data_IF_441856047240
#
_entry.id   IF_441856047240
#
_cell.length_a   1.000
_cell.length_b   1.000
_cell.length_c   1.000
_cell.angle_alpha   90.00
_cell.angle_beta   90.00
_cell.angle_gamma   90.00
#
_symmetry.space_group_name_H-M   'P 1'
#
loop_
_entity.id
_entity.type
_entity.pdbx_description
1 polymer ?
#
# COMPACT_ATOMS: atom_id res chain seq x y z
N UNK A 1 5.86 -39.15 38.06
CA UNK A 1 6.12 -38.88 36.73
C UNK A 1 5.00 -37.66 36.03
N UNK A 2 5.84 -36.91 35.86
CA UNK A 2 5.11 -35.46 35.03
C UNK A 2 5.40 -36.12 33.22
N UNK A 3 4.16 -35.71 32.42
CA UNK A 3 4.34 -36.03 31.26
C UNK A 3 5.24 -34.90 30.57
N UNK A 4 6.39 -35.00 29.82
CA UNK A 4 6.60 -33.96 29.63
C UNK A 4 6.18 -33.81 27.68
N UNK A 5 5.40 -32.33 28.30
CA UNK A 5 4.84 -31.73 26.99
C UNK A 5 6.00 -31.35 25.73
N UNK A 6 5.97 -32.49 25.10
CA UNK A 6 6.92 -32.43 23.63
C UNK A 6 6.29 -30.95 22.77
N UNK A 7 6.82 -29.86 23.01
CA UNK A 7 6.96 -28.78 22.18
C UNK A 7 7.39 -29.05 20.93
N UNK A 8 6.35 -29.06 19.93
CA UNK A 8 6.36 -29.60 18.57
C UNK A 8 6.84 -28.21 17.55
N UNK A 9 8.57 -28.18 17.61
CA UNK A 9 8.66 -27.07 16.99
C UNK A 9 8.52 -27.61 15.78
N UNK A 10 7.10 -26.13 15.45
CA UNK A 10 6.80 -26.22 14.04
C UNK A 10 8.28 -25.60 12.99
N UNK A 11 8.20 -26.53 12.03
CA UNK A 11 9.14 -26.62 10.50
C UNK A 11 8.69 -25.04 10.18
N UNK A 12 10.03 -24.51 10.19
CA UNK A 12 10.13 -22.91 9.75
C UNK A 12 9.59 -22.91 8.44
N UNK A 13 9.12 -23.93 8.11
CA UNK A 13 8.49 -23.66 6.35
C UNK A 13 7.06 -24.03 6.35
N UNK A 14 6.56 -24.25 7.18
CA UNK A 14 5.10 -24.63 6.88
C UNK A 14 4.82 -23.03 6.98
N UNK A 15 3.48 -22.68 6.44
CA UNK A 15 2.45 -21.55 6.16
C UNK A 15 2.31 -21.25 7.65
N UNK A 16 1.99 -19.81 7.63
CA UNK A 16 1.27 -19.56 8.83
C UNK A 16 -0.10 -19.57 9.17
N UNK A 17 -0.40 -20.06 10.22
CA UNK A 17 -2.04 -20.17 10.65
C UNK A 17 -2.32 -18.65 10.80
N UNK A 18 -2.66 -17.90 10.09
CA UNK A 18 -3.06 -16.78 9.95
C UNK A 18 -4.72 -16.21 10.68
N UNK A 19 -4.94 -15.67 11.75
CA UNK A 19 -5.92 -15.59 12.16
C UNK A 19 -7.27 -15.01 11.00
N UNK A 20 -6.97 -14.19 9.78
CA UNK A 20 -7.84 -14.06 9.10
C UNK A 20 -8.47 -12.57 9.19
N UNK A 21 -7.71 -11.81 10.63
CA UNK A 21 -8.91 -10.13 10.75
C UNK A 21 -7.75 -9.65 9.39
N UNK A 22 -6.87 -9.54 9.40
CA UNK A 22 -6.09 -8.83 8.36
C UNK A 22 -5.62 -9.65 7.18
N UNK A 23 -5.88 -8.65 5.93
CA UNK A 23 -6.01 -9.44 4.81
C UNK A 23 -4.45 -8.96 4.33
N UNK A 24 -3.06 -9.83 4.46
CA UNK A 24 -2.13 -9.13 4.48
C UNK A 24 -1.74 -9.25 3.25
N UNK A 25 -0.41 -8.33 2.37
CA UNK A 25 -0.08 -8.27 1.13
C UNK A 25 1.88 -7.71 1.08
N UNK A 26 2.20 -8.03 0.21
CA UNK A 26 3.67 -6.94 0.11
C UNK A 26 3.90 -6.51 -1.14
N UNK A 27 4.64 -5.46 -0.88
CA UNK A 27 5.15 -5.12 -2.23
C UNK A 27 5.97 -5.28 -3.33
N UNK A 28 5.39 -5.35 -4.67
CA UNK A 28 6.26 -5.99 -5.71
C UNK A 28 7.81 -5.72 -5.64
N UNK A 29 8.08 -4.36 -5.89
CA UNK A 29 9.14 -3.84 -5.90
C UNK A 29 10.09 -4.21 -4.90
N UNK A 30 10.26 -4.64 -4.05
CA UNK A 30 10.90 -4.73 -2.89
C UNK A 30 11.42 -6.07 -2.50
N UNK A 31 10.76 -6.75 -3.52
CA UNK A 31 11.74 -8.05 -4.00
C UNK A 31 11.61 -8.31 -5.48
N UNK A 32 12.34 -7.15 -6.03
CA UNK A 32 12.17 -7.25 -7.73
C UNK A 32 13.42 -8.17 -8.17
N UNK A 33 14.23 -8.35 -7.13
CA UNK A 33 15.17 -9.71 -7.38
C UNK A 33 14.51 -11.59 -8.10
N UNK A 34 13.77 -11.54 -7.17
CA UNK A 34 13.09 -12.71 -7.66
C UNK A 34 11.94 -12.34 -9.01
N UNK A 35 11.79 -13.47 -9.51
CA UNK A 35 10.83 -13.66 -10.73
C UNK A 35 9.58 -13.68 -10.19
N UNK A 36 8.05 -13.36 -11.06
CA UNK A 36 6.90 -13.59 -9.99
C UNK A 36 6.24 -14.48 -9.63
N UNK A 37 6.38 -15.66 -10.76
CA UNK A 37 6.50 -17.19 -9.76
C UNK A 37 6.90 -17.31 -8.96
N UNK A 38 8.39 -16.90 -8.33
CA UNK A 38 9.20 -17.21 -7.22
C UNK A 38 8.45 -16.68 -5.84
N UNK A 39 7.63 -15.18 -6.56
CA UNK A 39 7.43 -14.30 -5.39
C UNK A 39 5.96 -14.99 -4.85
N UNK A 40 5.26 -15.22 -6.00
CA UNK A 40 3.91 -16.39 -5.92
C UNK A 40 4.04 -17.16 -4.90
N UNK A 41 5.01 -18.12 -5.29
CA UNK A 41 5.36 -18.90 -4.72
C UNK A 41 5.97 -19.15 -2.99
N UNK A 42 6.62 -17.75 -2.86
CA UNK A 42 7.17 -17.62 -1.64
C UNK A 42 5.96 -16.89 -0.94
N UNK A 43 4.99 -15.79 -1.08
CA UNK A 43 4.11 -15.52 -0.73
C UNK A 43 3.26 -16.58 -0.17
N UNK A 44 2.41 -17.43 -0.88
CA UNK A 44 1.86 -19.02 -0.51
C UNK A 44 2.63 -20.24 0.20
N UNK A 45 3.77 -19.63 0.37
CA UNK A 45 4.40 -20.47 1.15
C UNK A 45 4.59 -19.89 2.39
N UNK A 46 4.43 -18.47 2.43
CA UNK A 46 4.44 -18.07 3.87
C UNK A 46 2.58 -18.07 4.66
N UNK A 47 1.59 -17.99 3.51
CA UNK A 47 0.47 -18.50 3.93
C UNK A 47 -0.22 -17.13 4.07
N UNK A 48 -0.33 -16.28 2.93
CA UNK A 48 -1.09 -15.23 2.26
C UNK A 48 -0.95 -15.21 0.78
N UNK A 49 -2.15 -14.32 0.23
CA UNK A 49 -2.60 -14.62 -1.25
C UNK A 49 -2.65 -13.36 -1.94
N UNK A 50 -1.63 -12.47 -1.53
CA UNK A 50 -1.93 -10.85 -2.29
C UNK A 50 -0.72 -10.43 -2.40
N UNK A 51 -0.24 -9.79 -3.68
CA UNK A 51 1.17 -8.61 -3.78
C UNK A 51 0.47 -7.37 -4.39
N UNK A 52 1.41 -6.39 -3.89
CA UNK A 52 0.78 -5.26 -3.85
C UNK A 52 1.67 -4.45 -5.25
N UNK A 53 1.02 -3.46 -5.73
CA UNK A 53 1.80 -2.65 -7.15
C UNK A 53 2.12 -3.47 -8.06
N UNK A 54 1.45 -4.33 -8.72
CA UNK A 54 1.42 -4.97 -9.66
C UNK A 54 0.80 -4.70 -11.02
N UNK A 55 1.65 -4.65 -12.07
CA UNK A 55 0.97 -4.26 -13.26
C UNK A 55 1.05 -4.48 -14.26
N UNK A 56 -0.21 -4.57 -15.17
CA UNK A 56 -0.76 -5.36 -16.45
C UNK A 56 0.13 -6.56 -17.04
N UNK A 57 1.24 -6.51 -16.99
CA UNK A 57 2.21 -7.63 -17.38
C UNK A 57 2.52 -8.50 -16.42
N UNK A 58 2.20 -8.31 -15.61
CA UNK A 58 2.48 -10.25 -14.76
C UNK A 58 1.08 -10.45 -13.66
N UNK A 59 0.04 -9.75 -14.04
CA UNK A 59 -1.56 -10.50 -13.53
C UNK A 59 -2.02 -11.27 -13.64
N UNK A 60 -1.15 -11.93 -15.51
CA UNK A 60 -1.84 -13.81 -15.30
C UNK A 60 -1.30 -14.39 -15.15
N UNK A 61 0.23 -14.11 -14.55
CA UNK A 61 0.98 -14.86 -13.43
C UNK A 61 0.21 -15.21 -12.17
N UNK A 62 -0.02 -13.93 -11.37
CA UNK A 62 -0.89 -13.74 -10.30
C UNK A 62 -1.49 -14.73 -10.14
N UNK A 63 -2.90 -14.67 -11.34
CA UNK A 63 -4.11 -15.95 -11.89
C UNK A 63 -3.78 -17.23 -11.56
N UNK A 64 -2.43 -17.36 -12.38
CA UNK A 64 -2.22 -18.82 -12.15
C UNK A 64 -1.33 -19.18 -11.10
N UNK A 65 -1.31 -18.74 -10.46
CA UNK A 65 -0.54 -19.15 -8.89
C UNK A 65 -1.77 -18.57 -7.89
N UNK A 66 -3.18 -18.48 -8.24
CA UNK A 66 -4.18 -17.77 -7.72
C UNK A 66 -3.75 -16.54 -6.28
N UNK A 67 -3.34 -15.87 -6.83
CA UNK A 67 -2.42 -14.57 -6.19
C UNK A 67 -3.59 -13.14 -6.75
N UNK A 68 -3.70 -12.24 -5.53
CA UNK A 68 -4.36 -11.32 -5.88
C UNK A 68 -3.76 -10.51 -5.94
N UNK A 69 -3.71 -8.76 -7.05
CA UNK A 69 -3.04 -8.00 -6.97
C UNK A 69 -3.88 -6.80 -6.01
N UNK A 70 -3.03 -6.68 -4.35
CA UNK A 70 -3.46 -5.85 -3.59
C UNK A 70 -4.02 -4.32 -4.09
N UNK A 71 -3.01 -4.31 -4.95
CA UNK A 71 -3.04 -2.68 -5.35
C UNK A 71 -2.27 -2.15 -7.08
N UNK A 72 -2.60 -2.00 -8.29
CA UNK A 72 -2.45 -1.82 -9.14
C UNK A 72 -1.82 -0.61 -9.21
N UNK A 73 -1.00 -0.50 -10.14
CA UNK A 73 0.08 0.48 -11.14
C UNK A 73 0.29 -0.13 -11.80
N UNK A 74 0.78 1.11 -12.34
CA UNK A 74 1.90 1.47 -14.34
C UNK A 74 0.19 2.53 -15.32
N UNK A 75 -0.25 3.23 -13.98
CA UNK A 75 -1.40 4.32 -15.06
C UNK A 75 -0.34 5.66 -14.82
N UNK A 76 0.54 5.60 -13.62
CA UNK A 76 1.31 6.84 -13.23
C UNK A 76 2.11 7.35 -14.07
N UNK A 77 2.88 8.63 -14.20
CA UNK A 77 4.06 8.98 -15.05
C UNK A 77 5.03 8.73 -13.97
N UNK A 78 5.34 9.35 -13.12
CA UNK A 78 5.94 9.36 -12.14
C UNK A 78 5.34 9.38 -10.74
N UNK A 79 6.50 8.95 -9.65
CA UNK A 79 6.15 10.20 -8.23
C UNK A 79 6.15 11.40 -8.50
N UNK A 80 6.90 12.00 -9.16
CA UNK A 80 7.18 13.60 -9.32
C UNK A 80 6.21 14.17 -10.17
N UNK A 81 5.55 13.75 -11.58
CA UNK A 81 4.97 14.54 -11.93
C UNK A 81 3.53 13.78 -11.81
N UNK A 82 2.57 14.27 -11.28
CA UNK A 82 1.14 14.00 -10.53
C UNK A 82 -0.10 14.49 -11.05
N UNK A 83 -0.83 14.47 -10.52
CA UNK A 83 -2.45 15.41 -10.49
C UNK A 83 -2.27 17.00 -9.77
N UNK A 84 -1.16 17.15 -9.15
CA UNK A 84 -1.18 18.71 -8.74
C UNK A 84 -0.34 19.76 -9.97
N UNK A 85 -0.28 19.12 -11.01
CA UNK A 85 0.05 19.87 -12.05
C UNK A 85 -0.47 19.62 -13.53
N UNK A 86 -1.23 20.28 -13.62
CA UNK A 86 -1.99 20.74 -14.80
C UNK A 86 -1.68 20.24 -16.17
N UNK A 87 -0.20 20.62 -16.73
CA UNK A 87 0.50 19.98 -17.76
C UNK A 87 0.44 18.77 -17.84
N UNK A 88 0.38 18.02 -16.93
CA UNK A 88 0.34 16.65 -17.50
C UNK A 88 -1.11 15.83 -16.71
N UNK A 89 -1.93 16.61 -16.40
CA UNK A 89 -3.41 16.33 -16.23
C UNK A 89 -4.03 15.39 -18.30
N UNK A 90 -4.00 15.75 -19.12
CA UNK A 90 -3.93 15.15 -20.59
C UNK A 90 -3.77 13.82 -20.20
N UNK A 91 -2.30 13.70 -20.05
CA UNK A 91 -1.73 12.43 -20.31
C UNK A 91 -1.73 11.42 -19.05
N UNK A 92 -2.25 12.11 -17.95
CA UNK A 92 -2.89 11.61 -17.32
C UNK A 92 -4.33 10.91 -17.41
N UNK A 93 -5.32 11.93 -17.49
CA UNK A 93 -6.24 11.27 -17.50
C UNK A 93 -7.00 9.62 -18.93
N UNK A 94 -5.87 9.82 -20.00
CA UNK A 94 -5.63 9.37 -20.94
C UNK A 94 -5.10 7.69 -20.12
N UNK A 95 -4.39 8.08 -19.44
CA UNK A 95 -3.77 6.78 -18.85
C UNK A 95 -4.49 5.99 -17.63
N UNK A 96 -4.71 6.72 -17.51
CA UNK A 96 -5.61 6.24 -16.10
C UNK A 96 -7.27 5.81 -16.41
N UNK A 97 -7.54 6.52 -17.32
CA UNK A 97 -8.73 6.12 -17.90
C UNK A 97 -8.52 4.52 -18.72
N UNK A 98 -7.64 4.32 -19.71
CA UNK A 98 -7.15 3.08 -19.88
C UNK A 98 -6.91 1.56 -18.90
N UNK A 99 -6.28 2.42 -17.79
CA UNK A 99 -5.77 1.35 -17.00
C UNK A 99 -7.06 1.01 -15.94
N UNK A 100 -8.03 2.18 -15.26
CA UNK A 100 -9.47 1.67 -14.60
C UNK A 100 -9.91 0.59 -15.86
N UNK A 101 -10.00 0.63 -16.76
CA UNK A 101 -10.68 -0.28 -17.95
C UNK A 101 -9.58 -2.01 -17.42
N UNK A 102 -8.80 -1.95 -17.85
CA UNK A 102 -7.41 -2.80 -17.99
C UNK A 102 -7.84 -3.50 -15.83
N UNK A 103 -7.32 -2.71 -14.82
CA UNK A 103 -7.62 -3.40 -13.81
C UNK A 103 -8.96 -3.74 -13.47
N UNK A 104 -10.21 -3.23 -13.86
CA UNK A 104 -11.56 -3.92 -14.14
C UNK A 104 -11.96 -5.02 -15.01
N UNK A 105 -11.20 -5.19 -15.93
CA UNK A 105 -11.38 -6.30 -17.01
C UNK A 105 -10.46 -7.27 -16.17
N UNK A 106 -9.68 -7.24 -15.68
CA UNK A 106 -8.65 -8.41 -14.73
C UNK A 106 -9.35 -8.86 -13.81
N UNK A 107 -10.53 -8.15 -13.11
CA UNK A 107 -10.90 -8.37 -11.86
C UNK A 107 -10.23 -7.89 -10.69
N UNK A 108 -9.28 -6.56 -10.91
CA UNK A 108 -8.90 -6.44 -9.65
C UNK A 108 -9.68 -4.96 -9.49
N UNK A 109 -9.22 -3.95 -8.19
CA UNK A 109 -10.16 -2.76 -7.61
C UNK A 109 -9.60 -1.84 -7.12
N UNK A 110 -8.31 -1.75 -6.80
CA UNK A 110 -7.74 -0.62 -6.55
C UNK A 110 -6.64 -0.57 -7.42
N UNK A 111 -6.54 0.86 -8.06
CA UNK A 111 -5.30 1.67 -8.49
C UNK A 111 -5.11 2.71 -8.27
N UNK A 112 -3.29 2.28 -7.60
CA UNK A 112 -2.76 3.90 -7.44
C UNK A 112 -2.10 4.83 -8.09
N UNK A 113 -2.42 5.93 -7.33
CA UNK A 113 -2.09 7.50 -8.20
C UNK A 113 -1.18 8.71 -6.89
N UNK A 114 -0.47 9.53 -7.56
CA UNK A 114 0.49 10.32 -6.98
C UNK A 114 0.21 11.95 -7.20
N UNK A 115 0.21 12.76 -6.09
CA UNK A 115 -0.03 14.10 -6.77
C UNK A 115 1.27 14.66 -7.44
N UNK A 116 1.99 14.09 -7.62
CA UNK A 116 3.51 14.82 -7.31
C UNK A 116 4.40 16.24 -6.85
N UNK A 117 5.26 16.34 -7.09
CA UNK A 117 5.60 17.64 -6.42
C UNK A 117 4.94 18.75 -6.27
N UNK A 118 5.55 19.79 -5.11
CA UNK A 118 4.85 21.24 -5.40
C UNK A 118 5.36 22.12 -6.34
N UNK A 119 6.62 21.94 -6.67
CA UNK A 119 7.22 23.14 -7.66
C UNK A 119 7.49 24.40 -7.07
N UNK A 120 7.37 24.90 -5.41
CA UNK A 120 6.88 25.93 -5.22
C UNK A 120 5.35 26.40 -5.23
N UNK A 121 4.35 25.70 -5.29
CA UNK A 121 3.33 25.52 -5.60
C UNK A 121 2.79 25.63 -4.01
N UNK A 122 1.49 26.48 -3.52
CA UNK A 122 0.89 26.13 -2.74
C UNK A 122 0.05 24.94 -2.48
N UNK A 123 -0.56 24.79 -1.48
CA UNK A 123 -1.10 23.66 -0.30
C UNK A 123 -2.85 23.69 -1.37
N UNK A 124 -3.20 25.46 -1.46
CA UNK A 124 -4.56 25.44 -2.14
C UNK A 124 -4.38 25.05 -3.82
N UNK A 125 -3.51 25.57 -3.91
CA UNK A 125 -3.20 25.58 -5.62
C UNK A 125 -3.33 24.24 -6.24
N UNK A 126 -2.35 23.50 -4.86
CA UNK A 126 -2.05 22.15 -5.44
C UNK A 126 -3.49 21.08 -5.35
N UNK A 127 -4.37 21.37 -3.96
CA UNK A 127 -6.02 20.61 -4.02
C UNK A 127 -6.80 21.06 -5.50
N UNK A 128 -6.61 22.10 -5.80
CA UNK A 128 -7.37 22.71 -6.82
C UNK A 128 -7.15 21.89 -7.77
N UNK A 129 -5.79 22.06 -8.52
CA UNK A 129 -4.88 21.29 -9.46
C UNK A 129 -5.42 19.52 -9.43
N UNK A 130 -5.52 19.01 -8.54
CA UNK A 130 -5.43 17.86 -8.05
C UNK A 130 -7.09 17.08 -8.20
N UNK A 131 -7.80 18.15 -7.55
CA UNK A 131 -9.41 17.86 -7.96
C UNK A 131 -9.82 18.22 -9.38
N UNK A 132 -9.73 19.08 -9.87
CA UNK A 132 -9.60 19.20 -11.21
C UNK A 132 -9.58 18.38 -12.68
N UNK A 133 -7.89 17.90 -12.32
CA UNK A 133 -7.48 16.71 -12.95
C UNK A 133 -8.46 15.54 -12.70
N UNK A 134 -8.12 14.95 -11.36
CA UNK A 134 -9.29 13.34 -10.93
C UNK A 134 -10.47 13.58 -11.06
N UNK A 135 -11.36 14.57 -11.13
CA UNK A 135 -12.84 14.63 -10.76
C UNK A 135 -12.94 14.03 -12.52
N UNK A 136 -12.01 14.01 -13.28
CA UNK A 136 -12.41 13.79 -15.16
C UNK A 136 -12.62 11.83 -15.52
N UNK A 137 -11.74 11.21 -13.94
CA UNK A 137 -11.42 9.92 -14.42
C UNK A 137 -12.80 9.65 -13.36
N UNK A 138 -13.10 10.37 -12.07
CA UNK A 138 -13.59 9.58 -11.04
C UNK A 138 -15.43 8.76 -11.61
N UNK A 139 -15.94 9.61 -12.40
CA UNK A 139 -17.11 8.52 -12.88
C UNK A 139 -17.33 7.70 -14.15
N UNK A 140 -15.87 7.63 -14.40
CA UNK A 140 -15.33 6.16 -14.98
C UNK A 140 -14.81 5.50 -14.05
N UNK A 141 -13.88 5.19 -13.23
CA UNK A 141 -13.65 4.90 -11.76
C UNK A 141 -15.14 4.11 -11.28
N UNK A 142 -15.82 4.92 -11.17
CA UNK A 142 -17.49 4.64 -10.28
C UNK A 142 -18.14 3.52 -11.32
N UNK A 143 -18.21 3.53 -12.48
CA UNK A 143 -18.76 2.52 -13.21
C UNK A 143 -18.24 1.36 -13.40
N UNK A 144 -16.94 1.77 -13.40
CA UNK A 144 -16.10 -0.06 -13.30
C UNK A 144 -15.62 -0.25 -11.64
N UNK A 145 -16.03 0.50 -10.95
CA UNK A 145 -15.81 -0.31 -9.29
C UNK A 145 -14.61 -0.04 -8.83
N UNK A 146 -13.28 0.43 -9.79
CA UNK A 146 -12.31 1.03 -9.44
C UNK A 146 -12.50 1.53 -8.37
N UNK A 147 -11.64 1.71 -7.47
CA UNK A 147 -11.17 3.03 -6.35
C UNK A 147 -9.48 3.55 -6.94
N UNK A 148 -9.60 4.56 -6.85
CA UNK A 148 -8.41 5.40 -7.12
C UNK A 148 -7.98 5.94 -5.85
N UNK A 149 -6.49 5.25 -6.15
CA UNK A 149 -5.71 5.27 -3.81
C UNK A 149 -4.72 6.15 -4.21
N UNK A 150 -4.87 7.38 -3.88
CA UNK A 150 -3.94 8.34 -3.48
C UNK A 150 -2.35 7.60 -2.15
N UNK A 151 -1.39 7.86 -3.01
CA UNK A 151 -0.62 7.30 -1.36
C UNK A 151 0.30 8.75 -0.96
N UNK A 152 0.28 9.01 0.21
CA UNK A 152 0.89 9.94 1.37
C UNK A 152 1.89 9.22 1.54
N UNK A 153 3.29 10.41 1.18
CA UNK A 153 4.58 10.13 1.23
C UNK A 153 4.96 11.38 2.87
N UNK A 154 5.85 10.70 3.12
CA UNK A 154 7.02 12.22 3.31
C UNK A 154 8.21 12.85 2.55
N UNK A 155 7.85 14.19 3.06
CA UNK A 155 8.22 15.02 1.99
C UNK A 155 9.53 15.63 2.74
N UNK A 156 10.40 14.85 4.07
CA UNK A 156 11.25 15.61 5.27
C UNK A 156 12.56 14.20 5.12
N UNK A 157 12.48 12.98 4.25
CA UNK A 157 13.48 12.40 4.06
C UNK A 157 13.59 11.73 2.41
N UNK A 158 12.24 10.83 2.27
CA UNK A 158 12.56 10.33 1.23
C UNK A 158 11.79 11.02 -0.16
N UNK A 159 10.99 11.75 -0.10
CA UNK A 159 10.35 12.30 -1.23
C UNK A 159 10.21 14.37 -1.32
N UNK A 160 11.34 14.74 -1.02
CA UNK A 160 11.43 16.18 -1.14
C UNK A 160 10.41 16.79 -1.72
N UNK A 161 10.10 17.52 -1.55
CA UNK A 161 8.34 18.87 -2.27
C UNK A 161 7.90 18.07 -2.83
N UNK A 162 7.37 16.65 -2.26
CA UNK A 162 5.77 15.95 -2.92
C UNK A 162 5.17 17.19 -1.98
N UNK A 163 3.60 16.92 -2.81
CA UNK A 163 2.34 17.77 -2.32
C UNK A 163 1.94 17.06 -1.62
N UNK A 164 1.23 15.66 -1.38
CA UNK A 164 0.62 14.95 -0.49
C UNK A 164 1.30 14.24 0.84
N UNK A 165 1.63 15.76 1.32
CA UNK A 165 3.17 14.90 2.31
C UNK A 165 2.38 14.66 4.05
N UNK A 166 1.04 15.06 4.19
CA UNK A 166 0.08 14.60 4.99
C UNK A 166 -1.22 14.36 5.25
N UNK A 167 -1.81 13.55 6.66
CA UNK A 167 -2.93 13.67 6.28
C UNK A 167 -4.27 14.29 6.02
N UNK A 168 -3.84 15.78 6.65
CA UNK A 168 -4.15 16.10 6.57
C UNK A 168 -5.22 17.25 4.93
N UNK A 169 -3.83 17.57 4.09
CA UNK A 169 -4.36 17.30 2.78
C UNK A 169 -4.68 15.73 2.32
N UNK A 170 -4.85 14.93 2.41
CA UNK A 170 -4.81 14.01 1.32
C UNK A 170 -6.54 14.20 1.85
N UNK A 171 -7.05 13.85 2.63
CA UNK A 171 -8.15 14.28 3.23
C UNK A 171 -9.29 14.77 2.65
N UNK A 172 -8.56 16.36 2.57
CA UNK A 172 -8.73 17.16 2.04
C UNK A 172 -9.36 17.43 0.81
N UNK A 173 -8.78 16.68 -0.04
CA UNK A 173 -8.46 16.36 -1.28
C UNK A 173 -9.70 15.09 -1.48
N UNK A 174 -9.97 14.07 -0.60
CA UNK A 174 -10.95 13.16 -0.59
C UNK A 174 -12.41 13.87 -0.33
N UNK A 175 -12.76 14.49 0.24
CA UNK A 175 -14.06 15.46 0.88
C UNK A 175 -14.67 16.32 -0.55
N UNK A 176 -13.18 17.28 -1.27
CA UNK A 176 -13.29 18.01 -2.45
C UNK A 176 -13.89 16.79 -3.78
N UNK A 177 -12.97 16.11 -4.17
CA UNK A 177 -14.04 14.73 -5.01
C UNK A 177 -14.69 14.20 -4.71
N UNK A 178 -15.24 14.29 -3.01
CA UNK A 178 -16.50 13.42 -3.22
C UNK A 178 -16.81 12.30 -3.38
N UNK A 179 -15.97 11.60 -3.89
CA UNK A 179 -16.33 10.15 -4.65
C UNK A 179 -16.51 8.98 -3.57
N UNK A 180 -16.80 8.12 -3.55
CA UNK A 180 -16.42 6.90 -2.54
C UNK A 180 -15.18 6.20 -3.11
N UNK A 181 -15.03 6.13 -4.35
CA UNK A 181 -14.40 5.69 -5.54
C UNK A 181 -12.50 6.16 -5.29
N UNK A 182 -12.67 7.41 -4.20
CA UNK A 182 -11.34 7.82 -4.45
C UNK A 182 -10.90 7.96 -3.03
N UNK A 183 -9.81 7.24 -2.28
CA UNK A 183 -9.25 6.77 -1.19
C UNK A 183 -7.37 7.37 -0.90
N UNK A 184 -7.31 7.36 0.43
CA UNK A 184 -6.08 6.89 0.32
C UNK A 184 -5.65 5.95 0.95
N UNK A 185 -4.47 5.54 0.20
CA UNK A 185 -3.57 4.67 0.93
C UNK A 185 -2.79 5.58 1.78
N UNK A 186 -2.39 4.85 2.96
CA UNK A 186 -1.84 5.37 4.32
C UNK A 186 -0.51 4.82 4.06
N UNK A 187 0.35 5.08 4.27
CA UNK A 187 1.83 4.39 4.16
C UNK A 187 2.34 5.01 5.48
N UNK A 188 2.05 4.18 7.06
CA UNK A 188 2.28 4.07 8.21
C UNK A 188 4.14 4.62 8.44
N UNK A 189 5.01 3.98 7.62
CA UNK A 189 6.38 4.67 7.36
C UNK A 189 6.47 6.06 7.37
N UNK A 190 5.45 6.17 6.04
CA UNK A 190 6.14 8.11 5.98
C UNK A 190 4.76 8.58 6.46
N UNK A 191 4.10 8.47 7.09
CA UNK A 191 3.33 9.02 8.10
C UNK A 191 4.03 9.07 9.25
N UNK A 192 4.63 8.43 9.76
CA UNK A 192 5.40 8.35 11.35
C UNK A 192 6.43 9.28 11.02
N UNK A 193 7.11 9.88 9.63
CA UNK A 193 8.21 11.00 9.34
C UNK A 193 7.18 12.00 9.33
N UNK A 194 6.39 12.28 8.77
CA UNK A 194 5.56 13.37 8.32
C UNK A 194 5.19 13.93 9.64
N UNK A 195 4.10 12.78 10.13
CA UNK A 195 3.15 14.03 11.05
C UNK A 195 3.27 13.11 12.71
N UNK A 196 3.95 11.69 12.70
CA UNK A 196 3.72 10.67 13.33
C UNK A 196 1.94 10.63 14.57
N UNK A 197 1.73 10.27 15.92
CA UNK A 197 0.45 9.86 16.38
C UNK A 197 -0.05 8.78 15.04
N UNK A 198 0.34 7.81 14.67
CA UNK A 198 -0.19 7.33 13.63
C UNK A 198 -1.91 6.30 14.17
N UNK A 199 -1.65 6.10 15.83
CA UNK A 199 -3.44 5.13 16.11
C UNK A 199 -4.27 6.44 16.18
N UNK A 200 -4.13 7.74 16.82
CA UNK A 200 -4.89 9.04 16.65
C UNK A 200 -5.36 9.26 15.42
N UNK A 201 -4.58 9.40 14.53
CA UNK A 201 -4.59 9.23 12.95
C UNK A 201 -5.63 8.18 12.13
N UNK A 202 -5.59 6.77 12.59
CA UNK A 202 -6.44 5.99 12.07
C UNK A 202 -7.32 5.78 12.12
N UNK A 203 -7.33 5.90 13.70
CA UNK A 203 -9.05 6.47 14.36
C UNK A 203 -10.18 7.17 14.01
N UNK A 204 -9.15 8.32 13.57
CA UNK A 204 -9.69 9.98 13.08
C UNK A 204 -10.48 9.43 11.91
N UNK A 205 -9.26 9.24 10.78
CA UNK A 205 -9.75 9.91 9.43
C UNK A 205 -9.52 8.35 8.58
N UNK A 206 -9.89 7.00 9.21
CA UNK A 206 -10.31 5.46 8.82
C UNK A 206 -11.05 5.88 7.32
N UNK A 207 -12.40 6.61 7.40
CA UNK A 207 -13.20 6.58 6.19
C UNK A 207 -12.76 6.52 5.07
N UNK A 208 -11.41 7.51 5.26
CA UNK A 208 -10.40 8.04 4.12
C UNK A 208 -9.51 6.86 3.36
N UNK A 209 -9.14 6.31 4.78
CA UNK A 209 -8.44 5.31 4.38
C UNK A 209 -8.64 4.04 3.39
N UNK A 210 -7.99 3.54 2.20
CA UNK A 210 -8.82 2.51 1.43
C UNK A 210 -7.54 1.26 1.40
N UNK A 211 -6.45 1.77 1.84
CA UNK A 211 -5.29 0.58 2.10
C UNK A 211 -4.36 1.32 2.94
N UNK A 212 -3.30 0.21 3.12
CA UNK A 212 -2.16 0.33 4.34
C UNK A 212 -0.75 -0.25 3.44
N UNK A 213 -0.09 0.76 3.56
CA UNK A 213 1.36 0.19 3.74
C UNK A 213 2.42 0.25 5.28
N UNK A 214 3.04 -0.53 5.39
CA UNK A 214 4.12 -0.81 6.26
C UNK A 214 5.80 -0.97 6.54
N UNK A 215 6.46 -0.07 6.53
CA UNK A 215 8.17 -0.40 7.30
C UNK A 215 8.00 -0.09 8.54
N UNK A 216 9.90 -0.33 8.74
CA UNK A 216 10.21 -0.04 9.99
C UNK A 216 10.77 1.27 10.14
N UNK A 217 10.71 2.33 11.26
CA UNK A 217 10.86 3.51 11.33
C UNK A 217 12.18 3.63 12.36
N UNK A 218 13.09 4.15 12.14
CA UNK A 218 13.93 4.60 10.72
C UNK A 218 14.42 3.85 9.48
N UNK A 219 14.77 4.25 8.70
CA UNK A 219 15.31 3.42 7.52
C UNK A 219 14.68 2.67 6.15
N UNK A 220 12.95 2.55 6.38
CA UNK A 220 12.28 1.95 5.73
C UNK A 220 12.73 0.39 5.47
N UNK A 221 13.24 -0.33 6.58
CA UNK A 221 13.84 -1.70 6.64
C UNK A 221 12.54 -2.69 7.30
N UNK A 222 13.42 -3.83 7.86
CA UNK A 222 11.93 -4.68 8.67
C UNK A 222 11.34 -4.39 9.33
N UNK A 223 9.98 -4.53 10.14
CA UNK A 223 8.95 -4.37 11.53
C UNK A 223 9.57 -5.25 12.58
N UNK A 224 11.02 -5.59 12.77
CA UNK A 224 11.62 -5.70 13.88
C UNK A 224 11.87 -5.35 15.31
N UNK A 225 12.62 -5.69 16.31
CA UNK A 225 13.11 -4.46 17.20
C UNK A 225 14.24 -3.18 17.00
N UNK A 226 14.35 -3.08 16.40
CA UNK A 226 15.19 -2.15 15.79
C UNK A 226 14.62 -0.97 15.50
N UNK A 227 13.28 -1.14 15.13
CA UNK A 227 12.47 0.05 14.74
C UNK A 227 11.53 0.86 15.75
N UNK A 228 10.63 2.27 15.66
CA UNK A 228 10.20 2.59 16.91
C UNK A 228 8.31 2.60 16.64
N UNK A 229 8.12 1.28 15.56
CA UNK A 229 6.80 1.10 15.21
C UNK A 229 5.84 0.41 16.50
N UNK A 230 4.98 -0.01 16.97
CA UNK A 230 4.41 -0.99 17.83
C UNK A 230 3.44 -1.33 17.19
N UNK A 231 3.65 -2.05 15.69
CA UNK A 231 2.80 -2.66 14.69
C UNK A 231 1.49 -3.53 14.90
N UNK A 232 1.65 -4.47 16.53
CA UNK A 232 0.26 -4.95 16.52
C UNK A 232 -0.70 -3.88 17.66
N UNK A 233 -0.41 -2.70 18.01
CA UNK A 233 -1.49 -1.90 18.43
C UNK A 233 -1.54 -1.02 17.41
N UNK A 234 -0.82 -0.91 16.18
CA UNK A 234 -1.62 -0.35 14.90
C UNK A 234 -2.25 -1.04 14.52
N UNK A 235 -1.99 -2.00 14.30
CA UNK A 235 -3.15 -3.19 13.44
C UNK A 235 -4.39 -3.66 14.30
N UNK A 236 -4.14 -3.48 15.46
CA UNK A 236 -5.56 -3.54 16.59
C UNK A 236 -6.47 -1.63 16.25
N UNK A 237 -6.05 -0.89 15.93
CA UNK A 237 -5.91 -0.15 15.54
C UNK A 237 -7.17 0.39 14.25
N UNK A 238 -6.32 -0.72 13.36
CA UNK A 238 -6.79 -0.87 11.91
C UNK A 238 -8.05 -1.21 11.94
N UNK A 239 -8.19 -2.60 12.76
CA UNK A 239 -9.24 -3.66 12.85
C UNK A 239 -10.17 -3.38 13.91
N UNK A 240 -9.91 -2.36 14.70
CA UNK A 240 -11.15 -1.72 15.44
C UNK A 240 -11.78 -0.37 14.23
N UNK A 241 -11.55 -0.07 13.73
CA UNK A 241 -12.28 1.05 12.54
C UNK A 241 -13.18 0.01 11.39
N UNK A 242 -13.13 -1.62 11.47
CA UNK A 242 -13.80 -2.18 10.85
C UNK A 242 -13.16 -2.33 9.20
N UNK A 243 -12.09 -2.14 9.12
CA UNK A 243 -11.30 -1.57 7.50
C UNK A 243 -10.91 -3.69 7.10
N UNK A 244 -11.46 -3.71 5.83
CA UNK A 244 -11.58 -4.64 5.16
C UNK A 244 -10.49 -4.91 4.35
N UNK A 245 -10.00 -3.58 4.14
CA UNK A 245 -8.91 -3.84 2.56
C UNK A 245 -7.72 -4.59 2.81
N UNK A 246 -6.52 -4.60 2.19
CA UNK A 246 -5.25 -4.65 2.00
C UNK A 246 -4.39 -4.07 3.14
N UNK A 247 -3.32 -4.58 3.95
CA UNK A 247 -2.18 -4.13 4.97
C UNK A 247 -0.91 -4.72 3.96
N UNK A 248 -0.21 -3.77 3.16
CA UNK A 248 0.98 -4.43 2.45
C UNK A 248 1.85 -3.87 3.34
N UNK A 249 3.57 -5.37 3.28
CA UNK A 249 4.54 -5.17 3.58
C UNK A 249 5.61 -4.70 2.73
N UNK A 250 5.86 -2.82 2.89
CA UNK A 250 7.04 -2.53 2.04
C UNK A 250 7.92 -1.71 2.67
N UNK A 251 8.31 -2.80 3.69
CA UNK A 251 9.89 -2.65 3.88
C UNK A 251 11.19 -2.92 2.74
N UNK A 252 12.11 -2.10 2.55
CA UNK A 252 12.79 -2.77 1.98
C UNK A 252 14.13 -3.63 3.10
N UNK A 253 13.89 -4.94 2.42
CA UNK A 253 14.96 -6.33 2.90
C UNK A 253 16.52 -5.60 2.87
N UNK A 254 17.09 -6.58 4.10
CA UNK A 254 18.44 -5.77 4.77
C UNK A 254 19.48 -7.10 4.88
N UNK A 255 18.84 -8.09 4.56
CA UNK A 255 19.13 -9.83 4.59
C UNK A 255 20.44 -9.65 3.27
N UNK A 256 21.29 -10.50 3.64
CA UNK A 256 22.50 -11.12 2.97
C UNK A 256 21.59 -12.18 1.70
N UNK A 257 20.60 -12.72 1.80
CA UNK A 257 20.28 -13.63 1.20
C UNK A 257 18.59 -13.46 0.77
N UNK A 258 18.48 -13.99 -0.15
CA UNK A 258 16.57 -14.17 -0.19
C UNK A 258 16.08 -14.68 0.34
N UNK A 259 16.10 -16.10 0.53
CA UNK A 259 16.05 -16.95 1.66
C UNK A 259 15.91 -16.02 3.36
N UNK A 260 16.52 -15.55 3.70
CA UNK A 260 16.62 -14.22 5.07
C UNK A 260 15.65 -13.56 4.84
N UNK A 261 15.60 -12.66 3.78
CA UNK A 261 14.73 -11.57 3.33
C UNK A 261 14.04 -12.33 3.68
N UNK A 262 13.36 -13.66 2.78
CA UNK A 262 11.58 -13.81 3.01
C UNK A 262 11.48 -14.22 4.54
N UNK A 263 12.14 -14.65 4.73
CA UNK A 263 12.02 -14.95 6.78
C UNK A 263 11.62 -13.99 7.21
N UNK A 264 12.04 -12.57 7.05
CA UNK A 264 11.36 -11.45 7.71
C UNK A 264 10.43 -11.08 7.14
N UNK A 265 9.79 -11.30 5.57
CA UNK A 265 8.42 -11.04 5.17
C UNK A 265 7.64 -11.65 6.01
N UNK A 266 8.03 -13.07 6.65
CA UNK A 266 7.36 -13.89 7.36
C UNK A 266 6.90 -13.47 8.48
N UNK A 267 8.23 -12.84 9.38
CA UNK A 267 8.28 -12.34 10.73
C UNK A 267 7.43 -11.14 10.68
N UNK A 268 7.72 -10.29 9.34
CA UNK A 268 6.74 -9.05 9.79
C UNK A 268 5.44 -9.21 9.69
N UNK A 269 4.73 -9.94 8.28
CA UNK A 269 3.41 -10.77 8.55
C UNK A 269 2.93 -11.09 10.15
N UNK A 270 3.56 -12.34 10.34
CA UNK A 270 2.60 -12.22 11.99
C UNK A 270 3.25 -11.75 13.12
N UNK A 271 3.50 -10.67 12.88
CA UNK A 271 3.70 -9.22 14.07
C UNK A 271 2.52 -8.21 13.75
N UNK A 272 2.01 -8.62 11.99
CA UNK A 272 1.16 -7.84 11.95
C UNK A 272 -0.28 -8.62 12.20
N UNK A 273 -0.52 -9.97 11.86
CA UNK A 273 -1.68 -10.61 12.51
C UNK A 273 -1.76 -10.82 13.82
N UNK A 274 -3.15 -10.46 14.19
CA UNK A 274 -3.76 -10.00 15.55
C UNK A 274 -4.95 -10.74 15.45
#
# INVERSE_FOLDING_TARGET
MLPSILAMKSNSNDPLDLKGNINHSMCRWTYGQLSMEELCRAVNGIGFSAIDLVGPGEWDILKEHGIDSSMCNGAEISLEEGWCEPDYHSTLIDSYTEHIDLVADAGYSNLICFTGNKRGMDDETGLQNCVAGLEQIMGHAERRRVVIQLELFNSKVNHPDYMADNSPFGVELCKRIGSPNFKLLYDIYHMQISEGDIIRTIRQDHEWFGHYHTAGVPGRNEIDESQELYYPAIMQAILETGFGGYVAQEFIPTQETTEENLAMLRDAVKRCDI
#
